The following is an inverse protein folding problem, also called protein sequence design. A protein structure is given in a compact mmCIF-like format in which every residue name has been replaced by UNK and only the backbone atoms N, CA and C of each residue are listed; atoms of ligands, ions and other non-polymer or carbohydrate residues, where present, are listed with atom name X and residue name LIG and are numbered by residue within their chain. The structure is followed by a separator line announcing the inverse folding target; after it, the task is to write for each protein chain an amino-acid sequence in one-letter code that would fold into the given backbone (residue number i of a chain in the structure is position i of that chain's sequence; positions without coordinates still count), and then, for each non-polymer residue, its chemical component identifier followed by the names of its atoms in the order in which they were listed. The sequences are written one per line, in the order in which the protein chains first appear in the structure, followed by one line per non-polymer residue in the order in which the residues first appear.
data_IF_913269450619
#
_entry.id   IF_913269450619
#
_cell.length_a   1.000
_cell.length_b   1.000
_cell.length_c   1.000
_cell.angle_alpha   90.00
_cell.angle_beta   90.00
_cell.angle_gamma   90.00
#
_symmetry.space_group_name_H-M   'P 1'
#
loop_
_entity.id
_entity.type
_entity.pdbx_description
1 polymer ?
#
# COMPACT_ATOMS: atom_id res chain seq x y z
N UNK A 1 -5.74 -19.43 -14.06
CA UNK A 1 -6.58 -18.32 -14.00
C UNK A 1 -5.20 -17.05 -13.93
N UNK A 2 -4.59 -17.11 -12.44
CA UNK A 2 -2.84 -16.08 -12.56
C UNK A 2 -2.11 -16.09 -13.53
N UNK A 3 -1.80 -17.58 -13.91
CA UNK A 3 -1.10 -18.12 -15.33
C UNK A 3 -1.31 -17.22 -16.42
N UNK A 4 -2.02 -17.39 -16.89
CA UNK A 4 -2.91 -16.95 -17.89
C UNK A 4 -2.32 -15.15 -17.94
N UNK A 5 -2.83 -14.41 -17.30
CA UNK A 5 -2.65 -13.21 -16.81
C UNK A 5 -1.28 -12.88 -16.51
N UNK A 6 -0.17 -13.73 -16.34
CA UNK A 6 1.18 -13.51 -15.75
C UNK A 6 1.92 -13.82 -17.24
N UNK A 7 1.62 -14.90 -18.27
CA UNK A 7 1.69 -14.83 -20.01
C UNK A 7 1.48 -13.73 -20.34
N UNK A 8 0.38 -12.89 -20.28
CA UNK A 8 -0.07 -11.24 -20.90
C UNK A 8 0.60 -10.74 -20.46
N UNK A 9 1.47 -10.48 -19.48
CA UNK A 9 2.17 -9.49 -18.79
C UNK A 9 3.61 -9.18 -19.59
N UNK A 10 4.08 -10.61 -19.71
CA UNK A 10 5.23 -11.09 -20.41
C UNK A 10 5.40 -10.75 -21.87
N UNK A 11 3.81 -10.95 -22.67
CA UNK A 11 3.89 -10.47 -24.08
C UNK A 11 3.87 -9.05 -24.09
N UNK A 12 3.20 -8.12 -22.81
CA UNK A 12 2.87 -6.95 -23.08
C UNK A 12 4.21 -6.78 -22.92
N UNK A 13 5.51 -6.72 -22.31
CA UNK A 13 5.91 -6.23 -22.26
C UNK A 13 7.66 -6.66 -22.84
N UNK A 14 7.02 -7.50 -23.57
CA UNK A 14 8.13 -7.59 -25.08
C UNK A 14 7.37 -7.13 -26.29
N UNK A 15 6.42 -6.38 -26.25
CA UNK A 15 5.86 -5.65 -27.12
C UNK A 15 4.88 -6.59 -28.00
N UNK A 16 4.59 -7.39 -27.78
CA UNK A 16 4.06 -8.62 -29.05
C UNK A 16 2.41 -7.98 -28.30
N UNK A 17 1.98 -7.76 -27.33
CA UNK A 17 0.31 -7.82 -27.26
C UNK A 17 -0.52 -6.54 -27.61
N UNK A 18 -1.51 -7.08 -28.82
CA UNK A 18 -2.49 -6.58 -29.30
C UNK A 18 -3.13 -5.21 -28.84
N UNK A 19 -3.78 -4.36 -29.17
CA UNK A 19 -4.50 -3.22 -28.76
C UNK A 19 -5.30 -3.52 -27.94
N UNK A 20 -6.26 -4.64 -28.25
CA UNK A 20 -6.72 -5.14 -27.56
C UNK A 20 -7.00 -5.36 -26.45
N UNK A 21 -5.87 -6.96 -26.20
CA UNK A 21 -5.66 -7.68 -25.31
C UNK A 21 -4.76 -6.67 -24.26
N UNK A 22 -3.65 -5.50 -24.78
CA UNK A 22 -3.58 -4.28 -23.46
C UNK A 22 -4.82 -3.56 -23.61
N UNK A 23 -5.86 -3.76 -23.66
CA UNK A 23 -6.84 -2.60 -23.30
C UNK A 23 -7.42 -4.02 -21.72
N UNK A 24 -7.20 -4.94 -22.49
CA UNK A 24 -8.01 -6.17 -21.23
C UNK A 24 -7.07 -6.23 -19.79
N UNK A 25 -5.53 -6.18 -20.20
CA UNK A 25 -4.70 -6.31 -19.45
C UNK A 25 -4.67 -5.03 -18.47
N UNK A 26 -4.88 -4.02 -18.93
CA UNK A 26 -5.56 -2.75 -18.28
C UNK A 26 -6.11 -2.82 -17.40
N UNK A 27 -7.50 -3.00 -17.63
CA UNK A 27 -8.47 -3.65 -17.00
C UNK A 27 -8.35 -4.42 -15.59
N UNK A 28 -7.62 -5.26 -16.03
CA UNK A 28 -7.16 -6.75 -14.60
C UNK A 28 -6.85 -5.85 -13.91
N UNK A 29 -5.29 -5.31 -14.60
CA UNK A 29 -4.09 -4.94 -13.59
C UNK A 29 -4.89 -3.65 -12.53
N UNK A 30 -5.76 -2.71 -13.32
CA UNK A 30 -6.68 -1.68 -12.24
C UNK A 30 -7.24 -2.39 -10.96
N UNK A 31 -7.67 -4.00 -11.56
CA UNK A 31 -8.68 -4.41 -10.34
C UNK A 31 -7.74 -5.95 -9.43
N UNK A 32 -6.62 -6.05 -9.98
CA UNK A 32 -6.04 -7.05 -9.23
C UNK A 32 -4.58 -6.69 -8.48
N UNK A 33 -4.31 -6.35 -7.28
CA UNK A 33 -3.11 -5.82 -6.77
C UNK A 33 -2.29 -6.77 -6.95
N UNK A 34 -2.37 -8.45 -6.83
CA UNK A 34 -1.24 -9.44 -7.24
C UNK A 34 -0.59 -8.89 -8.35
N UNK A 35 -1.45 -9.11 -9.54
CA UNK A 35 -0.77 -8.98 -10.95
C UNK A 35 -0.49 -7.50 -11.26
N UNK A 36 -1.10 -6.52 -10.93
CA UNK A 36 0.10 -5.22 -10.98
C UNK A 36 1.21 -5.30 -10.06
N UNK A 37 1.31 -5.51 -9.18
CA UNK A 37 2.67 -6.01 -8.28
C UNK A 37 3.76 -7.11 -9.16
N UNK A 38 3.68 -7.86 -9.97
CA UNK A 38 3.95 -8.88 -10.94
C UNK A 38 4.74 -8.26 -11.59
N UNK A 39 3.60 -7.21 -12.12
CA UNK A 39 3.85 -6.88 -13.82
C UNK A 39 5.35 -5.70 -13.08
N UNK A 40 5.15 -4.86 -12.13
CA UNK A 40 5.98 -4.10 -11.73
C UNK A 40 7.64 -4.53 -11.42
N UNK A 41 7.73 -5.69 -10.68
CA UNK A 41 8.14 -6.74 -10.25
C UNK A 41 9.55 -7.30 -11.48
N UNK A 42 8.71 -7.38 -12.67
CA UNK A 42 9.37 -7.97 -14.06
C UNK A 42 10.11 -7.03 -14.89
N UNK A 43 9.20 -5.66 -14.19
CA UNK A 43 10.13 -4.36 -15.10
C UNK A 43 11.23 -3.97 -14.30
N UNK A 44 11.35 -4.56 -13.18
CA UNK A 44 12.21 -3.67 -12.23
C UNK A 44 13.68 -4.85 -12.35
N UNK A 45 13.03 -6.36 -12.83
CA UNK A 45 14.35 -7.34 -12.91
C UNK A 45 15.04 -7.10 -14.31
N UNK A 46 14.05 -6.63 -15.65
CA UNK A 46 14.60 -5.93 -16.25
C UNK A 46 15.47 -4.91 -16.79
N UNK A 47 15.23 -3.88 -15.82
CA UNK A 47 15.65 -2.53 -15.55
C UNK A 47 17.24 -3.41 -15.04
N UNK A 48 16.96 -3.77 -13.60
CA UNK A 48 18.09 -3.95 -13.18
C UNK A 48 19.11 -4.91 -13.86
N UNK A 49 18.95 -5.79 -15.15
CA UNK A 49 19.80 -6.47 -16.13
C UNK A 49 20.42 -5.46 -16.94
N UNK A 50 19.44 -4.88 -17.46
CA UNK A 50 19.98 -3.73 -18.45
C UNK A 50 21.02 -3.00 -17.98
N UNK A 51 20.96 -2.65 -16.83
CA UNK A 51 21.63 -1.95 -16.18
C UNK A 51 23.09 -2.41 -15.55
N UNK A 52 22.93 -3.62 -15.26
CA UNK A 52 24.24 -4.52 -14.84
C UNK A 52 25.03 -4.60 -16.19
N UNK A 53 24.37 -5.26 -17.00
CA UNK A 53 25.13 -5.06 -18.65
C UNK A 53 26.08 -3.81 -19.13
N UNK A 54 25.74 -2.88 -18.56
CA UNK A 54 26.44 -1.41 -18.36
C UNK A 54 25.73 -0.83 -19.17
N UNK A 55 24.30 -0.45 -19.71
CA UNK A 55 23.49 0.07 -20.00
C UNK A 55 23.09 1.36 -19.38
N UNK A 56 23.33 2.84 -19.22
CA UNK A 56 22.96 3.90 -18.85
C UNK A 56 21.53 4.43 -19.18
N UNK A 57 20.95 3.93 -19.97
CA UNK A 57 19.38 4.18 -20.30
C UNK A 57 18.55 3.11 -20.07
N UNK A 58 18.73 2.28 -18.49
CA UNK A 58 17.60 1.41 -18.47
C UNK A 58 16.95 2.41 -17.40
N UNK A 59 15.93 3.07 -18.10
CA UNK A 59 14.74 3.54 -17.16
C UNK A 59 14.74 3.08 -16.02
N UNK A 60 14.45 3.64 -15.07
CA UNK A 60 13.44 3.05 -13.53
C UNK A 60 12.16 3.66 -14.08
N UNK A 61 11.99 1.95 -13.48
CA UNK A 61 10.35 1.55 -13.75
C UNK A 61 9.60 2.56 -12.72
N UNK A 62 8.41 3.70 -13.22
CA UNK A 62 7.64 4.16 -12.17
C UNK A 62 6.89 3.33 -11.57
N UNK A 63 6.89 3.31 -10.01
CA UNK A 63 6.20 2.48 -9.37
C UNK A 63 5.06 3.12 -9.14
N UNK A 64 3.99 2.38 -8.82
CA UNK A 64 2.32 3.19 -8.64
C UNK A 64 3.35 3.64 -7.17
N UNK A 65 3.50 4.93 -7.51
CA UNK A 65 3.94 5.76 -5.71
C UNK A 65 2.08 5.62 -4.82
N UNK A 66 2.18 4.79 -3.79
CA UNK A 66 0.51 4.63 -3.29
C UNK A 66 0.70 6.21 -3.36
N UNK A 67 -0.74 6.40 -3.61
CA UNK A 67 -1.00 7.83 -3.76
C UNK A 67 -1.30 8.96 -2.72
N UNK A 68 -0.27 10.08 -2.49
CA UNK A 68 -0.11 10.34 -1.59
C UNK A 68 -1.22 10.74 -1.00
N UNK A 69 -2.17 11.06 -1.13
CA UNK A 69 -3.88 11.39 -1.19
C UNK A 69 -4.57 10.99 -0.41
N UNK A 70 -4.05 9.60 -0.88
CA UNK A 70 -5.07 7.82 -0.45
C UNK A 70 -4.63 7.94 0.89
N UNK A 71 -3.11 7.43 0.89
CA UNK A 71 -2.22 7.53 2.44
C UNK A 71 -2.34 7.98 3.49
N UNK A 72 -2.65 9.62 3.06
CA UNK A 72 -2.70 10.97 3.98
C UNK A 72 -4.55 10.94 4.53
N UNK A 73 -5.38 10.63 3.55
CA UNK A 73 -6.55 10.17 4.17
C UNK A 73 -6.99 9.36 4.70
N UNK A 74 -6.35 7.79 4.58
CA UNK A 74 -6.39 6.82 5.67
C UNK A 74 -6.09 7.47 6.88
N UNK A 75 -4.62 8.45 7.26
CA UNK A 75 -4.21 8.60 8.04
C UNK A 75 -4.62 9.63 8.83
N UNK A 76 -5.32 10.90 8.17
CA UNK A 76 -6.70 11.44 8.66
C UNK A 76 -8.02 10.79 8.72
N UNK A 77 -8.33 9.89 8.81
CA UNK A 77 -9.20 8.78 9.43
C UNK A 77 -8.99 7.84 10.26
N UNK A 78 -7.80 7.97 10.16
CA UNK A 78 -7.38 6.85 11.66
C UNK A 78 -7.09 8.09 13.18
N UNK A 79 -6.66 8.81 12.41
CA UNK A 79 -6.67 10.32 13.55
C UNK A 79 -7.93 10.47 14.28
N UNK A 80 -8.90 10.80 13.70
CA UNK A 80 -10.25 11.16 13.56
C UNK A 80 -10.74 10.58 14.53
N UNK A 81 -10.97 8.84 14.04
CA UNK A 81 -11.18 7.96 15.00
C UNK A 81 -10.94 7.34 16.05
N UNK A 82 -9.05 7.67 15.98
CA UNK A 82 -8.77 7.37 17.88
C UNK A 82 -9.01 9.00 18.65
N UNK A 83 -9.10 10.03 17.91
CA UNK A 83 -9.68 11.18 18.69
C UNK A 83 -11.06 11.13 18.93
N UNK A 84 -11.90 10.68 18.35
CA UNK A 84 -13.11 10.51 18.81
C UNK A 84 -13.36 9.31 19.71
N UNK A 85 -12.44 8.07 19.60
CA UNK A 85 -12.99 7.04 20.49
C UNK A 85 -12.15 7.58 21.93
N UNK A 86 -10.75 8.35 22.12
CA UNK A 86 -10.81 9.17 23.30
C UNK A 86 -11.41 9.88 23.57
N UNK A 87 -12.19 10.85 23.16
CA UNK A 87 -13.30 11.74 23.41
C UNK A 87 -13.99 11.17 23.93
N UNK A 88 -14.76 10.32 23.46
CA UNK A 88 -15.97 9.62 24.18
C UNK A 88 -15.37 8.96 25.36
N UNK A 89 -14.96 7.90 25.57
CA UNK A 89 -13.94 7.82 26.43
C UNK A 89 -13.84 8.62 27.84
N UNK A 90 -13.35 9.90 26.97
CA UNK A 90 -13.51 10.93 28.66
C UNK A 90 -14.59 11.29 28.60
N UNK A 91 -15.67 11.66 27.96
CA UNK A 91 -16.60 11.85 28.41
C UNK A 91 -17.32 10.96 29.32
N UNK A 92 -17.48 9.47 28.91
CA UNK A 92 -18.02 8.66 29.37
C UNK A 92 -17.67 8.04 30.82
N UNK A 93 -16.43 8.13 30.95
CA UNK A 93 -15.36 7.51 32.07
C UNK A 93 -14.39 8.37 33.16
N UNK A 94 -14.70 9.53 32.51
CA UNK A 94 -13.88 10.77 33.19
C UNK A 94 -12.38 10.13 32.34
N UNK A 95 -11.61 11.51 32.34
CA UNK A 95 -10.18 11.50 31.83
C UNK A 95 -8.94 11.09 33.35
N UNK A 96 -7.72 10.87 33.10
CA UNK A 96 -6.88 10.92 33.52
C UNK A 96 -7.42 12.32 34.84
N UNK A 97 -7.45 11.61 36.32
CA UNK A 97 -7.11 12.56 37.21
C UNK A 97 -5.61 13.38 37.14
N UNK A 98 -5.96 14.44 38.01
CA UNK A 98 -4.20 15.27 38.79
C UNK A 98 -3.28 14.61 39.60
N UNK A 99 -4.32 13.05 39.72
CA UNK A 99 -3.01 12.21 40.30
C UNK A 99 -2.10 11.21 39.53
N UNK A 100 -0.97 11.12 40.27
CA UNK A 100 0.30 10.50 39.64
C UNK A 100 -0.43 8.74 39.52
N UNK A 101 0.25 8.56 38.62
CA UNK A 101 0.09 6.91 37.83
C UNK A 101 0.10 6.04 39.25
N UNK A 102 1.16 5.67 40.00
CA UNK A 102 1.70 5.69 41.26
C UNK A 102 0.28 5.44 42.00
N UNK A 103 -1.01 6.68 42.14
CA UNK A 103 -2.35 6.46 42.76
C UNK A 103 -3.10 5.57 41.96
N UNK A 104 -2.93 5.70 40.79
CA UNK A 104 -4.20 4.67 40.15
C UNK A 104 -3.51 3.65 39.84
N UNK A 105 -2.11 2.75 40.39
CA UNK A 105 -1.70 1.62 40.29
C UNK A 105 -2.53 0.96 42.08
N UNK A 106 -2.31 1.58 42.74
CA UNK A 106 -2.72 1.41 44.01
C UNK A 106 -4.30 1.05 44.30
N UNK A 107 -5.41 1.70 43.26
CA UNK A 107 -6.64 1.07 42.88
C UNK A 107 -6.82 -0.56 41.93
N UNK A 108 -5.94 -0.33 41.07
CA UNK A 108 -5.87 -1.47 40.44
C UNK A 108 -5.67 -2.86 40.89
N UNK A 109 -4.57 -3.26 41.67
CA UNK A 109 -4.56 -3.97 42.34
C UNK A 109 -4.74 -4.32 44.00
N UNK A 110 -5.83 -3.53 44.31
CA UNK A 110 -6.56 -3.71 45.62
C UNK A 110 -8.21 -4.38 45.08
N UNK A 111 -8.30 -4.88 44.17
CA UNK A 111 -9.23 -5.37 43.07
C UNK A 111 -8.73 -7.05 42.52
#
# INVERSE_FOLDING_TARGET
MHDEWMRQIDLELDGELSLPERAALARHLAGCRHCAEARVNHLEMRVAFARSAGDPHARTVPRPRLRGRTLAFWMAVSLAAGGAAGWLAHQRWGGPGPASLEASRATLVVQ
#
